data_IF_560051206969
#
_entry.id   IF_560051206969
#
_cell.length_a   1.000
_cell.length_b   1.000
_cell.length_c   1.000
_cell.angle_alpha   90.00
_cell.angle_beta   90.00
_cell.angle_gamma   90.00
#
_symmetry.space_group_name_H-M   'P 1'
#
loop_
_entity.id
_entity.type
_entity.pdbx_description
1 polymer ?
#
# COMPACT_ATOMS: atom_id res chain seq x y z
N UNK A 1 18.72 16.94 -47.97
CA UNK A 1 18.45 17.21 -46.91
C UNK A 1 16.72 16.49 -46.36
N UNK A 2 17.05 15.52 -46.03
CA UNK A 2 15.87 14.73 -45.28
C UNK A 2 15.82 15.26 -43.75
N UNK A 3 13.91 15.67 -44.06
CA UNK A 3 13.27 16.43 -43.24
C UNK A 3 12.96 14.86 -42.57
N UNK A 4 13.34 14.74 -41.13
CA UNK A 4 12.57 13.58 -40.33
C UNK A 4 11.38 14.52 -39.78
N UNK A 5 10.11 13.79 -40.52
CA UNK A 5 8.74 13.84 -39.67
C UNK A 5 9.06 13.14 -38.09
N UNK A 6 8.87 14.04 -37.34
CA UNK A 6 9.11 13.05 -35.59
C UNK A 6 7.03 12.86 -35.97
N UNK A 7 6.90 11.18 -35.67
CA UNK A 7 5.68 11.00 -35.57
C UNK A 7 5.26 11.72 -34.40
N UNK A 8 4.41 12.50 -34.33
CA UNK A 8 3.37 12.83 -33.02
C UNK A 8 2.63 11.95 -32.57
N UNK A 9 3.28 11.47 -31.66
CA UNK A 9 1.67 10.32 -31.27
C UNK A 9 0.76 10.95 -30.67
N UNK A 10 -0.29 11.30 -31.19
CA UNK A 10 -1.46 11.42 -30.46
C UNK A 10 -1.74 10.28 -29.46
N UNK A 11 -1.46 11.26 -28.20
CA UNK A 11 -1.39 10.78 -26.20
C UNK A 11 -2.52 11.22 -26.37
N UNK A 12 -3.50 9.67 -26.48
CA UNK A 12 -4.88 10.05 -25.78
C UNK A 12 -4.72 10.33 -24.39
N UNK A 13 -6.26 11.56 -24.39
CA UNK A 13 -6.59 12.45 -23.37
C UNK A 13 -6.79 11.35 -22.21
N UNK A 14 -6.76 10.20 -22.25
CA UNK A 14 -7.51 8.98 -21.59
C UNK A 14 -6.13 7.96 -20.87
N UNK A 15 -4.90 8.21 -21.74
CA UNK A 15 -3.52 7.80 -20.84
C UNK A 15 -2.98 8.80 -20.24
N UNK A 16 -3.52 10.24 -20.27
CA UNK A 16 -2.40 11.24 -19.54
C UNK A 16 -3.62 11.21 -18.22
N UNK A 17 -4.54 11.25 -17.68
CA UNK A 17 -5.53 10.36 -16.58
C UNK A 17 -5.15 9.16 -16.23
N UNK A 18 -4.17 8.41 -16.83
CA UNK A 18 -3.68 7.46 -15.52
C UNK A 18 -3.23 7.13 -14.25
N UNK A 19 -3.36 6.10 -13.70
CA UNK A 19 -2.61 6.82 -12.44
C UNK A 19 -2.35 5.21 -12.26
N UNK A 20 -1.36 4.84 -11.34
CA UNK A 20 -0.68 3.47 -10.54
C UNK A 20 -0.78 3.49 -9.43
N UNK A 21 -0.87 3.20 -8.37
CA UNK A 21 -0.50 3.36 -7.00
C UNK A 21 -0.25 1.45 -6.45
N UNK A 22 0.36 1.39 -5.51
CA UNK A 22 0.55 0.31 -4.71
C UNK A 22 0.39 0.53 -3.08
N UNK A 23 0.10 -0.21 -2.28
CA UNK A 23 0.07 -0.65 -1.10
C UNK A 23 1.09 -1.77 -0.43
N UNK A 24 1.64 -1.79 0.14
CA UNK A 24 2.46 -2.79 0.79
C UNK A 24 3.13 -2.82 2.45
N UNK A 25 2.40 -3.61 3.00
CA UNK A 25 3.18 -3.93 3.76
C UNK A 25 4.61 -4.57 3.99
N UNK A 26 5.66 -4.35 4.57
CA UNK A 26 7.03 -4.61 4.21
C UNK A 26 7.13 -5.64 5.27
N UNK A 27 6.63 -5.55 6.60
CA UNK A 27 7.23 -6.12 7.96
C UNK A 27 8.40 -6.29 8.03
N UNK A 28 8.13 -5.13 9.52
CA UNK A 28 9.24 -4.39 10.47
C UNK A 28 10.04 -5.40 11.35
N UNK A 29 9.51 -6.57 10.94
CA UNK A 29 10.57 -8.26 11.73
C UNK A 29 11.37 -8.74 10.99
N UNK A 30 12.46 -8.96 11.44
CA UNK A 30 13.51 -9.90 10.61
C UNK A 30 12.86 -11.13 11.05
N UNK A 31 12.24 -11.89 10.96
CA UNK A 31 11.55 -12.85 11.21
C UNK A 31 10.30 -13.81 10.88
N UNK A 32 10.59 -13.25 9.60
CA UNK A 32 9.11 -13.95 8.52
C UNK A 32 8.57 -15.03 8.78
N UNK A 33 9.92 -15.88 8.62
CA UNK A 33 9.26 -17.22 8.88
C UNK A 33 10.29 -17.74 9.96
N UNK A 34 10.26 -18.05 11.48
CA UNK A 34 10.81 -18.68 12.70
C UNK A 34 12.06 -19.89 11.87
N UNK A 35 11.56 -20.25 10.73
CA UNK A 35 12.62 -21.09 10.21
C UNK A 35 13.57 -20.82 8.66
N UNK A 36 13.39 -19.83 8.35
CA UNK A 36 13.74 -19.41 7.58
C UNK A 36 15.08 -18.78 7.52
N UNK A 37 16.71 -19.32 7.40
CA UNK A 37 17.51 -18.56 7.75
C UNK A 37 17.53 -17.23 6.81
N UNK A 38 17.01 -16.71 6.14
CA UNK A 38 16.68 -15.34 5.11
C UNK A 38 15.64 -14.63 4.99
N UNK A 39 15.30 -14.67 6.47
CA UNK A 39 13.73 -13.60 6.74
C UNK A 39 14.24 -12.44 7.04
N UNK A 40 15.76 -11.78 7.51
CA UNK A 40 16.24 -10.37 7.06
C UNK A 40 15.85 -9.47 6.40
N UNK A 41 15.64 -8.49 6.81
CA UNK A 41 15.28 -7.32 5.83
C UNK A 41 16.29 -6.72 4.77
N UNK A 42 17.85 -7.29 4.61
CA UNK A 42 18.49 -7.28 3.85
C UNK A 42 18.37 -8.01 3.00
N UNK A 43 18.09 -9.46 2.95
CA UNK A 43 17.42 -10.25 1.89
C UNK A 43 16.24 -10.13 1.29
N UNK A 44 15.22 -9.34 1.52
CA UNK A 44 13.88 -9.16 1.42
C UNK A 44 13.77 -8.11 0.89
N UNK A 45 14.56 -6.92 1.19
CA UNK A 45 14.81 -5.88 0.22
C UNK A 45 14.85 -5.47 -1.30
N UNK A 46 15.37 -6.80 -1.69
CA UNK A 46 15.52 -6.76 -3.27
C UNK A 46 14.50 -7.81 -4.04
N UNK A 47 13.52 -8.03 -2.80
CA UNK A 47 12.31 -8.49 -3.97
C UNK A 47 11.30 -7.48 -3.66
N UNK A 48 11.23 -7.20 -2.73
CA UNK A 48 10.46 -5.25 -2.49
C UNK A 48 10.63 -4.91 -3.60
N UNK A 49 11.93 -4.19 -3.57
CA UNK A 49 12.76 -3.36 -4.92
C UNK A 49 12.18 -4.11 -6.05
N UNK A 50 12.63 -5.47 -6.13
CA UNK A 50 12.15 -5.76 -7.93
C UNK A 50 10.13 -5.74 -7.84
N UNK A 51 9.13 -6.33 -7.18
CA UNK A 51 8.15 -6.30 -7.13
C UNK A 51 7.52 -4.56 -7.96
N UNK A 52 8.41 -3.43 -6.78
CA UNK A 52 8.04 -2.22 -7.33
C UNK A 52 8.30 -1.75 -8.51
N UNK A 53 9.86 -2.14 -9.10
CA UNK A 53 10.34 -1.60 -10.78
C UNK A 53 9.91 -2.33 -11.75
N UNK A 54 8.89 -3.70 -11.15
CA UNK A 54 8.13 -4.57 -12.12
C UNK A 54 7.23 -3.73 -12.40
N UNK A 55 6.20 -3.63 -11.51
CA UNK A 55 4.88 -2.63 -12.02
C UNK A 55 5.35 -0.91 -12.26
N UNK A 56 6.19 -0.46 -11.46
CA UNK A 56 6.69 0.99 -11.84
C UNK A 56 5.40 1.73 -11.21
N UNK A 57 5.22 1.70 -10.19
CA UNK A 57 3.61 2.59 -9.78
C UNK A 57 3.82 4.31 -9.46
N UNK A 58 3.26 4.84 -9.60
CA UNK A 58 3.18 6.39 -9.33
C UNK A 58 3.88 6.74 -7.95
N UNK A 59 2.95 6.35 -7.14
CA UNK A 59 2.99 6.27 -5.72
C UNK A 59 2.29 4.71 -4.90
N UNK A 60 3.46 4.78 -4.24
CA UNK A 60 3.36 3.52 -2.86
C UNK A 60 3.03 3.68 -1.11
N UNK A 61 2.17 3.19 -0.81
CA UNK A 61 2.06 3.87 0.01
C UNK A 61 2.81 2.42 1.44
N UNK A 62 3.38 2.51 2.18
CA UNK A 62 4.00 1.57 2.47
C UNK A 62 3.52 1.49 4.02
N UNK A 63 3.77 0.00 4.37
CA UNK A 63 3.74 -0.18 6.02
C UNK A 63 4.66 -0.93 6.85
N UNK A 64 4.56 -0.61 8.37
CA UNK A 64 5.86 -1.13 9.10
C UNK A 64 7.67 -0.86 8.19
N UNK A 65 7.60 0.14 7.71
CA UNK A 65 8.67 0.49 7.73
C UNK A 65 9.50 1.20 9.00
N UNK A 66 10.72 0.65 9.65
CA UNK A 66 11.39 1.06 10.42
C UNK A 66 12.12 1.77 10.29
N UNK A 67 12.33 3.08 10.83
CA UNK A 67 13.40 3.88 10.84
C UNK A 67 14.11 4.04 12.47
N UNK A 68 15.38 4.55 12.29
CA UNK A 68 15.70 4.56 13.34
C UNK A 68 16.98 6.29 13.58
N UNK A 69 16.82 6.70 14.99
CA UNK A 69 17.79 7.82 14.76
C UNK A 69 19.10 7.41 14.78
N UNK A 70 19.49 6.64 14.72
CA UNK A 70 21.01 6.52 15.14
C UNK A 70 21.59 5.92 13.73
N UNK A 71 22.20 6.63 13.06
CA UNK A 71 22.45 6.63 11.11
C UNK A 71 23.53 5.27 10.91
N UNK A 72 23.56 4.77 11.80
CA UNK A 72 24.59 3.39 11.60
C UNK A 72 23.59 2.37 11.52
N UNK A 73 22.23 2.05 12.26
CA UNK A 73 21.54 1.15 12.15
C UNK A 73 20.20 0.97 10.78
N UNK A 74 20.96 -0.32 9.97
CA UNK A 74 20.26 -0.52 8.90
C UNK A 74 18.82 -0.94 9.58
N UNK A 75 17.69 -0.31 8.28
CA UNK A 75 16.72 0.11 8.46
C UNK A 75 15.46 -0.13 7.19
N UNK A 76 14.40 -0.32 7.24
CA UNK A 76 13.63 -0.50 5.90
C UNK A 76 13.50 0.91 5.39
N UNK A 77 13.66 1.88 6.00
CA UNK A 77 13.32 3.66 5.45
C UNK A 77 14.86 3.76 4.60
N UNK A 78 16.05 3.39 4.84
CA UNK A 78 17.36 3.27 4.40
C UNK A 78 17.62 2.52 3.14
N UNK A 79 17.13 1.66 3.59
CA UNK A 79 16.88 -0.21 2.38
C UNK A 79 16.18 0.67 1.26
N UNK A 80 15.01 1.00 1.11
CA UNK A 80 14.19 1.44 0.50
C UNK A 80 14.34 2.73 -0.45
N UNK A 81 15.05 3.52 0.56
CA UNK A 81 15.68 4.66 -0.39
C UNK A 81 16.33 4.87 -0.96
N UNK A 82 17.78 3.64 -0.93
CA UNK A 82 18.73 3.37 -1.55
C UNK A 82 18.49 2.82 -3.05
N UNK A 83 17.20 1.67 -2.71
CA UNK A 83 16.86 0.66 -3.99
C UNK A 83 16.23 1.28 -4.67
N UNK A 84 15.24 2.67 -4.33
CA UNK A 84 14.55 3.26 -5.21
C UNK A 84 14.70 4.61 -5.63
N UNK A 85 16.11 5.55 -4.92
CA UNK A 85 16.42 6.13 -5.27
C UNK A 85 16.81 7.08 -6.90
N UNK A 86 16.69 6.29 -8.00
CA UNK A 86 16.37 6.27 -9.10
C UNK A 86 15.44 7.16 -9.92
N UNK A 87 14.32 6.45 -9.15
CA UNK A 87 13.12 6.93 -9.38
C UNK A 87 11.77 7.59 -8.30
N UNK A 88 12.24 7.06 -7.38
CA UNK A 88 11.22 7.53 -5.99
C UNK A 88 11.75 8.10 -5.29
N UNK A 89 10.73 8.99 -4.21
CA UNK A 89 11.45 10.16 -3.50
C UNK A 89 10.32 9.41 -2.25
N UNK A 90 11.07 9.43 -0.92
CA UNK A 90 10.39 8.79 0.35
C UNK A 90 9.79 9.94 1.44
N UNK A 91 8.54 10.15 1.87
CA UNK A 91 8.38 11.13 2.70
C UNK A 91 7.58 9.99 3.60
N UNK A 92 7.33 10.50 5.09
CA UNK A 92 6.74 10.29 6.25
C UNK A 92 7.98 10.47 7.57
N UNK A 93 7.25 9.93 8.67
CA UNK A 93 7.91 10.44 10.04
C UNK A 93 7.86 9.22 10.77
N UNK A 94 8.58 8.78 12.03
CA UNK A 94 8.37 7.90 12.53
C UNK A 94 6.94 7.79 13.75
N UNK A 95 6.55 6.80 13.98
CA UNK A 95 4.68 7.55 14.31
C UNK A 95 5.42 7.51 16.04
N UNK A 96 6.42 7.40 16.83
CA UNK A 96 6.93 7.36 18.19
C UNK A 96 8.75 7.79 18.01
N UNK A 97 8.65 7.95 19.81
CA UNK A 97 10.36 8.23 20.13
C UNK A 97 11.27 7.04 20.47
N UNK A 98 10.53 5.69 20.12
CA UNK A 98 11.60 4.66 19.98
C UNK A 98 12.45 4.87 18.80
N UNK A 99 14.36 4.08 19.57
CA UNK A 99 15.34 4.16 19.15
C UNK A 99 15.35 3.76 17.39
N UNK A 100 13.73 2.26 17.29
CA UNK A 100 13.93 1.94 16.13
C UNK A 100 12.01 2.06 16.42
N UNK A 101 11.81 2.86 15.50
CA UNK A 101 10.32 3.18 15.55
C UNK A 101 9.74 3.09 13.88
N UNK A 102 8.29 2.49 13.55
CA UNK A 102 7.89 2.40 12.57
C UNK A 102 7.12 3.50 11.54
N UNK A 103 6.93 3.91 10.67
CA UNK A 103 6.58 4.61 9.65
C UNK A 103 5.32 3.84 8.63
N UNK A 104 4.48 4.98 8.14
CA UNK A 104 3.40 4.69 7.15
C UNK A 104 3.73 5.72 5.98
N UNK A 105 5.43 5.23 5.28
CA UNK A 105 5.76 7.10 4.45
C UNK A 105 4.96 6.81 3.23
N UNK A 106 4.88 7.52 2.20
CA UNK A 106 5.02 7.41 0.95
C UNK A 106 5.87 7.95 -0.11
N UNK A 107 5.96 6.72 -1.29
CA UNK A 107 6.97 6.78 -1.98
C UNK A 107 6.40 7.22 -3.35
N UNK A 108 6.58 8.14 -4.04
CA UNK A 108 6.25 9.07 -5.24
C UNK A 108 7.32 9.10 -6.37
N UNK A 109 6.53 8.73 -7.83
CA UNK A 109 7.80 8.72 -8.61
C UNK A 109 7.87 10.13 -9.05
N UNK A 110 9.46 10.48 -8.80
CA UNK A 110 9.79 11.83 -9.20
C UNK A 110 9.94 12.16 -10.41
N UNK A 111 9.73 11.14 -11.48
CA UNK A 111 9.71 11.68 -12.90
C UNK A 111 8.16 11.74 -13.42
N UNK A 112 7.43 11.19 -12.93
CA UNK A 112 5.76 11.88 -13.05
C UNK A 112 5.16 12.50 -12.41
N UNK A 113 5.84 13.00 -11.04
CA UNK A 113 4.46 13.72 -10.19
C UNK A 113 5.62 14.58 -9.19
N UNK A 114 5.19 15.63 -8.85
CA UNK A 114 5.46 16.98 -8.20
C UNK A 114 4.78 17.22 -6.86
N UNK A 115 5.46 16.59 -5.57
CA UNK A 115 5.20 17.10 -4.06
C UNK A 115 5.18 18.50 -4.13
N UNK A 116 3.74 18.99 -3.98
CA UNK A 116 3.26 20.10 -3.31
C UNK A 116 2.99 20.77 -2.08
N UNK A 117 2.15 19.33 -0.78
CA UNK A 117 2.50 19.37 0.53
C UNK A 117 2.26 17.98 0.70
N UNK A 118 3.11 17.43 2.04
CA UNK A 118 3.58 16.22 2.78
C UNK A 118 2.49 16.87 4.44
N UNK A 119 2.68 15.63 4.98
CA UNK A 119 2.43 15.86 6.40
C UNK A 119 1.89 14.13 6.82
N UNK A 120 2.46 14.34 8.12
CA UNK A 120 1.54 13.03 9.10
C UNK A 120 1.04 13.43 10.14
N UNK A 121 -0.24 13.04 10.64
CA UNK A 121 -1.19 12.89 11.01
C UNK A 121 -1.24 11.70 12.25
N UNK A 122 -1.33 12.15 13.88
CA UNK A 122 -1.32 10.80 14.35
C UNK A 122 -2.82 10.50 14.98
N UNK A 123 -3.11 9.01 14.93
CA UNK A 123 -4.73 9.15 14.67
C UNK A 123 -5.13 8.37 16.56
N UNK A 124 -5.45 9.92 16.69
CA UNK A 124 -5.59 10.43 17.97
C UNK A 124 -6.75 11.66 18.11
N UNK A 125 -7.03 11.49 19.54
CA UNK A 125 -7.64 12.99 19.82
C UNK A 125 -7.25 14.15 19.39
N UNK A 126 -5.97 14.34 19.38
CA UNK A 126 -4.72 15.70 18.96
C UNK A 126 -3.75 14.93 17.79
N UNK A 127 -4.45 15.12 16.17
CA UNK A 127 -4.09 14.62 15.04
C UNK A 127 -3.01 15.26 14.78
N UNK A 128 -2.90 16.63 15.21
CA UNK A 128 -1.94 17.69 14.91
C UNK A 128 -0.10 17.34 16.25
N UNK A 129 -0.76 16.99 17.03
CA UNK A 129 0.48 16.58 18.08
C UNK A 129 1.07 15.36 17.83
N UNK A 130 2.52 15.54 17.85
CA UNK A 130 3.21 14.03 17.82
C UNK A 130 3.35 13.34 19.33
N UNK A 131 3.40 12.14 18.84
CA UNK A 131 3.59 11.05 19.49
C UNK A 131 2.41 10.80 20.49
N UNK A 132 0.81 11.27 20.30
CA UNK A 132 -0.34 11.12 20.81
C UNK A 132 -0.91 9.78 20.29
N UNK A 133 -2.11 9.01 21.32
CA UNK A 133 -2.91 8.16 20.92
C UNK A 133 -4.18 8.24 21.58
N UNK A 134 -5.04 7.37 21.46
CA UNK A 134 -6.25 6.94 22.25
C UNK A 134 -5.77 6.69 23.48
N UNK A 135 -6.31 6.39 24.46
CA UNK A 135 -6.52 5.58 25.51
C UNK A 135 -6.41 4.26 25.69
N UNK A 136 -5.49 3.53 26.02
CA UNK A 136 -5.47 1.84 25.89
C UNK A 136 -5.63 0.93 26.80
N UNK A 137 -6.05 -0.13 26.54
CA UNK A 137 -5.58 -1.19 27.41
C UNK A 137 -3.93 -1.31 27.07
N UNK A 138 -2.83 -2.27 27.70
CA UNK A 138 -1.80 -1.52 28.19
C UNK A 138 -0.75 -2.24 26.38
N UNK A 139 -1.43 -2.96 25.53
CA UNK A 139 -0.40 -3.16 24.49
C UNK A 139 -0.33 -2.44 23.35
N UNK A 140 -1.33 -1.19 23.06
CA UNK A 140 -1.20 -1.09 21.83
C UNK A 140 0.05 0.15 21.26
N UNK A 141 0.12 0.13 20.07
CA UNK A 141 0.89 1.00 19.37
C UNK A 141 0.51 2.42 18.77
N UNK A 142 0.84 3.10 18.85
CA UNK A 142 0.89 4.77 18.17
C UNK A 142 1.00 4.49 17.22
N UNK A 143 -0.59 5.00 16.23
CA UNK A 143 -1.10 5.02 14.95
C UNK A 143 -0.80 6.62 14.06
N UNK A 144 -0.83 6.20 12.81
CA UNK A 144 -0.30 7.44 11.85
C UNK A 144 -0.90 7.39 10.53
N UNK A 145 -1.60 8.20 9.75
CA UNK A 145 -1.49 8.26 8.58
C UNK A 145 -0.46 9.47 7.89
N UNK A 146 -0.23 9.10 7.10
CA UNK A 146 1.02 10.15 6.26
C UNK A 146 0.20 10.40 4.91
N UNK A 147 0.51 11.75 4.07
CA UNK A 147 -0.68 12.48 2.92
C UNK A 147 0.71 13.14 2.53
N UNK A 148 0.49 12.66 0.91
CA UNK A 148 1.04 13.55 0.26
C UNK A 148 0.38 14.41 -0.89
N UNK A 149 -0.03 15.74 -0.96
CA UNK A 149 -0.73 16.49 -2.29
C UNK A 149 0.47 16.33 -3.36
N UNK A 150 -0.23 15.74 -4.10
CA UNK A 150 0.86 15.42 -5.69
C UNK A 150 0.43 15.75 -6.91
N UNK A 151 0.78 16.36 -7.60
CA UNK A 151 0.53 16.91 -9.26
C UNK A 151 1.31 16.22 -10.32
N UNK A 152 0.48 15.73 -10.70
CA UNK A 152 0.97 14.84 -11.98
C UNK A 152 2.07 15.77 -13.18
N UNK A 153 2.86 16.19 -13.49
CA UNK A 153 3.60 16.72 -14.53
C UNK A 153 2.91 16.01 -16.15
N UNK A 154 2.65 15.52 -16.43
CA UNK A 154 1.46 15.37 -17.66
C UNK A 154 0.27 15.90 -17.59
N UNK A 155 -0.76 15.66 -17.16
CA UNK A 155 -1.81 15.59 -17.04
C UNK A 155 -2.31 16.99 -15.82
N UNK A 156 -1.42 17.99 -15.23
CA UNK A 156 -1.77 18.44 -14.28
C UNK A 156 -2.44 18.38 -13.10
N UNK A 157 -3.44 16.97 -13.28
CA UNK A 157 -4.14 16.90 -11.83
C UNK A 157 -3.23 16.41 -11.03
N UNK A 158 -4.13 17.49 -9.69
CA UNK A 158 -3.69 17.29 -8.05
C UNK A 158 -4.46 16.33 -7.61
N UNK A 159 -4.34 15.43 -6.89
CA UNK A 159 -5.12 14.36 -5.75
C UNK A 159 -3.80 14.33 -4.56
N UNK A 160 -4.64 13.30 -3.82
CA UNK A 160 -4.00 13.25 -2.23
C UNK A 160 -4.31 11.96 -2.25
N UNK A 161 -2.60 11.17 -1.80
CA UNK A 161 -2.41 10.00 -1.57
C UNK A 161 -2.59 10.02 0.23
N UNK A 162 -3.50 9.25 1.01
CA UNK A 162 -3.07 9.01 2.42
C UNK A 162 -2.63 7.33 2.48
N UNK A 163 -1.81 7.32 3.40
CA UNK A 163 -1.21 5.83 3.56
C UNK A 163 -1.62 6.02 5.08
N UNK A 164 -2.04 4.65 5.55
CA UNK A 164 -2.56 4.35 6.93
C UNK A 164 -2.14 2.62 7.94
N UNK A 165 -1.61 2.72 8.86
CA UNK A 165 -1.76 1.65 9.01
C UNK A 165 -2.58 1.66 10.92
N UNK A 166 -3.57 0.97 10.71
CA UNK A 166 -4.85 0.83 11.74
C UNK A 166 -4.25 0.07 13.07
N UNK A 167 -4.73 -0.18 14.54
CA UNK A 167 -4.72 -1.20 15.31
C UNK A 167 -4.51 -2.49 15.08
N UNK A 168 -3.86 -3.33 15.19
CA UNK A 168 -4.09 -4.60 14.73
C UNK A 168 -4.87 -5.51 16.08
N UNK A 169 -4.94 -5.16 16.89
CA UNK A 169 -5.88 -5.61 18.76
C UNK A 169 -7.26 -5.59 18.74
N UNK A 170 -7.49 -4.08 19.07
CA UNK A 170 -8.31 -3.33 19.25
C UNK A 170 -9.20 -2.66 18.05
N UNK A 171 -10.60 -3.62 17.69
CA UNK A 171 -11.56 -2.98 17.49
C UNK A 171 -12.00 -1.84 17.23
N UNK A 172 -12.18 -1.13 18.38
CA UNK A 172 -12.62 0.08 19.02
C UNK A 172 -11.66 1.47 18.91
N UNK A 173 -10.47 1.15 18.89
CA UNK A 173 -9.21 1.58 18.18
C UNK A 173 -9.32 2.04 16.83
N UNK A 174 -9.61 1.13 16.09
CA UNK A 174 -9.40 1.04 14.40
C UNK A 174 -10.74 2.26 14.20
N UNK A 175 -12.06 1.58 14.85
CA UNK A 175 -12.92 2.83 14.60
C UNK A 175 -12.55 4.03 15.45
N UNK A 176 -11.88 4.43 16.18
CA UNK A 176 -11.49 5.44 16.30
C UNK A 176 -10.69 6.41 15.55
N UNK A 177 -9.74 5.50 15.36
CA UNK A 177 -8.64 5.72 14.49
C UNK A 177 -9.16 5.92 12.81
N UNK A 178 -10.07 5.13 12.49
CA UNK A 178 -10.76 5.25 10.79
C UNK A 178 -11.49 6.57 11.13
N UNK A 179 -12.02 7.45 11.88
CA UNK A 179 -12.60 8.40 12.02
C UNK A 179 -11.70 9.77 12.14
N UNK A 180 -10.54 9.55 12.44
CA UNK A 180 -9.65 10.97 12.32
C UNK A 180 -9.08 10.76 10.58
N UNK A 181 -8.72 9.52 10.32
CA UNK A 181 -8.73 9.07 9.02
C UNK A 181 -9.78 10.25 8.01
N UNK A 182 -10.97 9.90 8.48
CA UNK A 182 -12.17 9.93 7.71
C UNK A 182 -12.22 11.98 8.01
N UNK A 183 -12.37 12.51 8.81
CA UNK A 183 -12.24 13.87 9.45
C UNK A 183 -10.95 14.29 8.85
N UNK A 184 -9.82 14.05 8.41
CA UNK A 184 -9.11 14.68 7.89
C UNK A 184 -9.35 14.86 6.25
N UNK A 185 -9.72 13.54 5.48
CA UNK A 185 -9.91 13.57 4.56
C UNK A 185 -11.32 14.44 3.87
N UNK A 186 -12.07 14.73 4.72
CA UNK A 186 -13.15 15.61 4.43
C UNK A 186 -12.80 17.20 4.18
N UNK A 187 -11.69 17.57 4.68
CA UNK A 187 -11.10 18.80 4.42
C UNK A 187 -10.33 18.80 2.72
N UNK A 188 -10.57 18.19 2.36
CA UNK A 188 -10.05 18.08 1.15
C UNK A 188 -10.36 17.38 0.06
N UNK A 189 -11.05 16.33 0.32
CA UNK A 189 -12.27 15.76 -0.99
C UNK A 189 -13.64 15.95 -2.19
N UNK A 190 -13.61 17.18 -1.70
CA UNK A 190 -14.52 18.37 -2.62
C UNK A 190 -13.34 19.14 -3.50
N UNK A 191 -12.52 19.31 -3.25
CA UNK A 191 -11.26 20.14 -4.34
C UNK A 191 -10.50 19.01 -4.58
N UNK A 192 -9.75 17.93 -3.86
CA UNK A 192 -9.03 16.88 -4.98
C UNK A 192 -9.40 15.92 -4.69
N UNK A 193 -9.79 14.63 -5.90
CA UNK A 193 -9.20 13.62 -6.04
C UNK A 193 -8.41 12.93 -4.41
N UNK A 194 -9.42 12.06 -3.83
CA UNK A 194 -8.17 11.11 -2.55
C UNK A 194 -8.02 9.77 -2.98
N UNK A 195 -6.84 9.19 -2.61
CA UNK A 195 -6.73 7.80 -2.55
C UNK A 195 -6.41 7.26 -1.45
N UNK A 196 -6.92 6.84 -0.74
CA UNK A 196 -6.61 5.67 0.28
C UNK A 196 -6.16 4.78 0.65
N UNK A 197 -4.93 4.46 0.90
CA UNK A 197 -3.98 3.40 1.22
C UNK A 197 -3.80 2.93 2.46
N UNK A 198 -3.30 1.48 2.63
CA UNK A 198 -2.77 1.25 4.18
C UNK A 198 -3.35 -0.37 4.76
N UNK A 199 -2.79 -1.00 5.56
CA UNK A 199 -3.13 -1.97 6.39
C UNK A 199 -4.30 -1.59 7.76
N UNK A 200 -5.54 -2.35 7.13
CA UNK A 200 -6.48 -1.86 8.16
C UNK A 200 -6.56 -2.88 9.58
N UNK A 201 -5.98 -3.84 9.36
CA UNK A 201 -5.85 -5.00 10.22
C UNK A 201 -7.31 -5.82 10.76
N UNK A 202 -8.13 -5.21 9.62
CA UNK A 202 -9.40 -5.83 9.68
C UNK A 202 -9.99 -6.59 8.42
N UNK A 203 -10.15 -7.55 8.36
CA UNK A 203 -11.73 -7.83 7.11
C UNK A 203 -12.55 -7.16 7.04
N UNK A 204 -13.41 -7.20 5.73
CA UNK A 204 -14.65 -6.47 6.19
C UNK A 204 -15.76 -6.81 6.49
N UNK A 205 -15.93 -6.69 7.88
CA UNK A 205 -16.86 -7.47 8.62
C UNK A 205 -17.83 -6.04 8.89
N UNK A 206 -18.91 -6.27 9.46
CA UNK A 206 -20.22 -5.44 10.02
C UNK A 206 -19.74 -4.66 11.16
N UNK A 207 -19.33 -3.20 11.44
CA UNK A 207 -19.35 -2.79 12.39
C UNK A 207 -17.66 -2.26 12.72
N UNK A 208 -16.73 -2.95 11.68
CA UNK A 208 -15.52 -2.11 11.65
C UNK A 208 -15.16 -1.18 10.79
N UNK A 209 -13.70 -0.81 10.82
CA UNK A 209 -12.96 0.42 10.38
C UNK A 209 -13.23 0.25 8.53
N UNK A 210 -13.49 -1.08 8.01
CA UNK A 210 -13.92 -1.02 6.27
C UNK A 210 -15.13 -0.91 6.17
N UNK A 211 -16.37 -1.13 6.88
CA UNK A 211 -17.55 -1.20 7.33
C UNK A 211 -17.92 0.37 7.31
N UNK A 212 -17.30 0.85 8.35
CA UNK A 212 -17.35 2.29 8.55
C UNK A 212 -16.81 3.18 7.10
N UNK A 213 -15.68 3.13 6.31
CA UNK A 213 -15.69 3.11 5.54
C UNK A 213 -16.52 3.43 4.28
N UNK A 214 -17.22 2.49 4.13
CA UNK A 214 -18.16 1.76 3.22
C UNK A 214 -19.20 2.92 3.66
N UNK A 215 -19.52 2.56 4.59
CA UNK A 215 -21.06 3.61 4.93
C UNK A 215 -20.95 5.22 5.08
N UNK A 216 -19.43 5.64 5.22
CA UNK A 216 -19.33 7.04 4.41
C UNK A 216 -18.67 7.64 3.96
N UNK A 217 -19.09 6.78 2.28
CA UNK A 217 -19.07 6.94 0.76
C UNK A 217 -17.47 6.91 0.53
N UNK A 218 -16.61 6.00 1.12
CA UNK A 218 -15.70 5.51 0.55
C UNK A 218 -16.08 3.82 -0.47
N UNK A 219 -15.02 4.00 -1.57
CA UNK A 219 -15.36 2.90 -2.07
C UNK A 219 -14.13 2.20 -2.76
N UNK A 220 -14.59 0.79 -2.07
CA UNK A 220 -13.19 -0.38 -2.23
C UNK A 220 -12.66 -0.71 -4.23
N UNK A 221 -11.31 -0.37 -4.55
CA UNK A 221 -10.73 -0.56 -5.52
C UNK A 221 -11.30 -2.06 -5.61
N UNK A 222 -11.21 -3.42 -4.85
CA UNK A 222 -11.47 -4.56 -5.57
C UNK A 222 -12.36 -4.91 -5.81
N UNK A 223 -13.51 -3.65 -5.18
CA UNK A 223 -15.20 -4.05 -5.87
C UNK A 223 -15.58 -3.06 -7.43
N UNK A 224 -15.00 -1.91 -7.50
CA UNK A 224 -15.00 -1.05 -8.51
C UNK A 224 -14.42 -1.76 -9.62
N UNK A 225 -13.23 -1.97 -9.49
CA UNK A 225 -12.48 -2.32 -10.56
C UNK A 225 -12.70 -3.01 -11.47
N UNK A 226 -12.66 -2.98 -12.80
CA UNK A 226 -13.02 -3.63 -14.04
C UNK A 226 -12.33 -4.80 -14.31
N UNK A 227 -11.15 -4.85 -13.97
CA UNK A 227 -10.32 -6.27 -13.82
C UNK A 227 -10.04 -6.48 -12.15
N UNK A 228 -10.51 -7.31 -11.25
CA UNK A 228 -9.95 -7.66 -10.50
C UNK A 228 -9.40 -8.99 -10.14
N UNK A 229 -8.30 -8.81 -9.55
CA UNK A 229 -7.21 -10.27 -9.28
C UNK A 229 -7.29 -10.43 -8.19
N UNK A 230 -8.37 -10.80 -6.87
CA UNK A 230 -8.08 -10.67 -5.43
C UNK A 230 -7.80 -12.01 -5.16
N UNK A 231 -7.06 -11.38 -3.80
CA UNK A 231 -6.63 -12.55 -3.28
C UNK A 231 -6.36 -12.16 -1.62
N UNK A 232 -5.77 -13.44 -0.78
CA UNK A 232 -5.81 -12.72 0.51
C UNK A 232 -4.32 -12.22 0.57
N UNK A 233 -4.45 -10.72 1.55
CA UNK A 233 -3.55 -10.30 0.84
C UNK A 233 -2.04 -10.37 2.26
N UNK A 234 -2.94 -10.90 3.91
CA UNK A 234 -2.16 -11.46 4.73
C UNK A 234 -2.76 -13.04 4.37
N UNK A 235 -1.99 -13.42 3.80
CA UNK A 235 -1.71 -15.01 3.99
C UNK A 235 -1.42 -16.01 4.97
N UNK A 236 -1.93 -16.90 5.12
CA UNK A 236 -1.33 -17.97 6.48
C UNK A 236 -0.06 -18.51 6.40
N UNK A 237 0.60 -18.49 7.74
CA UNK A 237 2.31 -18.71 7.47
C UNK A 237 2.26 -20.24 7.11
N UNK A 238 1.52 -21.41 7.29
CA UNK A 238 1.59 -22.66 6.63
C UNK A 238 0.97 -22.53 5.09
N UNK A 239 -0.08 -21.44 4.32
CA UNK A 239 -0.24 -21.73 3.43
C UNK A 239 1.57 -20.87 2.67
N UNK A 240 1.98 -19.73 2.84
CA UNK A 240 3.31 -19.72 2.28
C UNK A 240 4.07 -20.75 2.78
N UNK A 241 4.68 -21.44 3.88
CA UNK A 241 5.56 -22.29 3.92
C UNK A 241 5.39 -23.88 2.76
N UNK A 242 4.04 -23.76 2.39
CA UNK A 242 3.63 -24.87 1.49
C UNK A 242 3.64 -24.58 0.23
N UNK A 243 3.77 -22.98 -0.43
CA UNK A 243 3.48 -22.88 -1.47
C UNK A 243 4.37 -23.32 -2.57
N UNK A 244 5.91 -23.42 -2.02
CA UNK A 244 6.46 -24.09 -2.95
C UNK A 244 6.07 -25.43 -3.70
N UNK A 245 5.25 -26.16 -2.57
CA UNK A 245 4.89 -27.93 -3.22
C UNK A 245 3.77 -27.68 -3.82
N UNK A 246 3.21 -26.47 -3.64
CA UNK A 246 1.80 -26.45 -4.12
C UNK A 246 1.71 -25.66 -5.60
N UNK A 247 2.52 -24.68 -5.75
CA UNK A 247 3.07 -24.25 -6.86
C UNK A 247 3.70 -25.01 -7.95
N UNK A 248 4.74 -26.10 -7.25
CA UNK A 248 5.32 -27.16 -8.00
C UNK A 248 4.15 -28.09 -8.63
N UNK A 249 3.59 -28.53 -7.79
CA UNK A 249 2.14 -29.47 -8.00
C UNK A 249 1.22 -28.93 -8.64
N UNK A 250 0.78 -27.96 -8.88
CA UNK A 250 -0.33 -26.95 -9.90
C UNK A 250 0.51 -26.69 -11.10
N UNK A 251 2.00 -26.85 -11.54
CA UNK A 251 2.06 -26.57 -12.88
C UNK A 251 2.66 -25.02 -12.98
N UNK A 252 2.77 -24.32 -11.96
CA UNK A 252 2.81 -22.73 -12.23
C UNK A 252 4.05 -22.75 -12.74
N UNK A 253 3.85 -21.82 -14.14
CA UNK A 253 5.50 -22.15 -14.96
C UNK A 253 6.14 -20.72 -14.88
N UNK A 254 7.07 -21.00 -14.77
CA UNK A 254 8.73 -20.18 -14.59
C UNK A 254 8.60 -18.74 -14.84
N UNK A 255 7.38 -18.42 -16.09
CA UNK A 255 7.35 -17.70 -16.83
C UNK A 255 6.35 -16.13 -17.21
N UNK A 256 5.86 -16.43 -15.52
CA UNK A 256 4.93 -15.04 -15.11
C UNK A 256 3.94 -14.94 -15.99
N UNK A 257 3.33 -16.04 -16.78
CA UNK A 257 2.07 -15.55 -17.88
C UNK A 257 0.78 -16.30 -16.41
N UNK A 258 -0.12 -15.26 -16.23
CA UNK A 258 -1.24 -14.86 -15.64
C UNK A 258 -1.97 -16.31 -15.97
N UNK A 259 -2.42 -16.87 -14.46
CA UNK A 259 -3.31 -17.74 -14.38
C UNK A 259 -4.71 -16.96 -14.72
N UNK A 260 -5.56 -17.34 -15.71
CA UNK A 260 -6.38 -17.47 -16.57
C UNK A 260 -7.53 -18.27 -14.98
N UNK A 261 -8.73 -17.20 -14.86
CA UNK A 261 -9.32 -17.95 -14.03
C UNK A 261 -9.05 -18.35 -12.44
N UNK A 262 -8.81 -16.92 -11.76
CA UNK A 262 -9.32 -17.08 -10.17
C UNK A 262 -10.50 -16.63 -9.82
N UNK A 263 -11.46 -17.18 -9.85
CA UNK A 263 -13.26 -16.99 -9.60
C UNK A 263 -12.95 -16.52 -8.03
N UNK A 264 -13.35 -14.93 -8.34
CA UNK A 264 -13.88 -14.65 -6.80
C UNK A 264 -13.45 -15.21 -5.72
N UNK A 265 -13.46 -14.73 -4.68
CA UNK A 265 -12.97 -15.03 -3.01
C UNK A 265 -14.32 -14.48 -2.48
N UNK A 266 -15.05 -14.97 -2.84
CA UNK A 266 -16.74 -14.54 -2.00
C UNK A 266 -16.83 -14.46 -0.76
N UNK A 267 -16.00 -15.37 -0.14
CA UNK A 267 -15.92 -15.46 0.92
C UNK A 267 -14.35 -14.52 1.84
N UNK A 268 -14.70 -13.40 2.66
CA UNK A 268 -13.53 -12.54 3.32
C UNK A 268 -12.40 -13.05 3.67
N UNK A 269 -12.88 -14.35 4.62
CA UNK A 269 -12.51 -15.24 5.04
C UNK A 269 -12.17 -16.58 5.18
N UNK A 270 -11.36 -17.17 4.30
CA UNK A 270 -11.20 -18.71 4.69
C UNK A 270 -9.69 -18.51 5.86
N UNK A 271 -10.34 -18.58 7.34
CA UNK A 271 -9.49 -18.46 7.98
C UNK A 271 -8.19 -19.35 8.76
N UNK A 272 -8.50 -20.54 7.71
CA UNK A 272 -7.18 -21.16 7.67
C UNK A 272 -6.11 -20.97 6.61
N UNK A 273 -6.16 -19.86 5.32
CA UNK A 273 -5.51 -19.70 4.23
C UNK A 273 -5.16 -18.38 4.38
N UNK A 274 -6.02 -17.69 4.78
CA UNK A 274 -5.30 -15.91 4.75
C UNK A 274 -6.78 -14.84 5.18
N UNK A 275 -6.22 -13.90 4.67
CA UNK A 275 -7.43 -12.47 5.44
C UNK A 275 -6.82 -11.83 4.20
N UNK A 276 -7.87 -10.34 3.66
CA UNK A 276 -7.70 -9.41 3.56
C UNK A 276 -8.21 -8.41 4.20
N UNK A 277 -6.66 -7.56 4.64
CA UNK A 277 -6.71 -6.29 5.32
C UNK A 277 -5.93 -5.60 5.03
N UNK A 278 -5.29 -5.30 4.12
CA UNK A 278 -4.58 -4.18 2.93
C UNK A 278 -5.79 -4.03 1.72
N UNK A 279 -5.62 -2.38 1.80
CA UNK A 279 -7.24 -1.90 1.13
C UNK A 279 -6.60 -0.40 0.36
N UNK A 280 -7.01 -0.39 -0.74
CA UNK A 280 -7.63 0.71 -1.56
C UNK A 280 -8.51 1.30 -1.75
N UNK A 281 -9.18 2.84 -1.27
CA UNK A 281 -10.33 2.88 -1.26
C UNK A 281 -10.06 4.62 -1.61
N UNK A 282 -11.25 5.04 -2.57
CA UNK A 282 -11.73 6.51 -3.34
C UNK A 282 -12.78 7.07 -2.45
N UNK A 283 -12.90 8.60 -2.35
CA UNK A 283 -13.70 9.15 -1.57
C UNK A 283 -14.69 9.97 -2.56
N UNK A 284 -14.96 10.27 -3.56
CA UNK A 284 -15.39 10.68 -4.91
C UNK A 284 -15.30 10.14 -6.07
N UNK A 285 -16.36 11.19 -6.74
CA UNK A 285 -16.51 9.97 -8.47
C UNK A 285 -15.47 10.25 -9.25
N UNK A 286 -14.36 11.60 -8.78
CA UNK A 286 -13.25 11.64 -9.65
C UNK A 286 -12.48 10.86 -10.05
N UNK A 287 -12.60 9.29 -9.43
CA UNK A 287 -11.99 8.70 -9.67
C UNK A 287 -12.09 7.44 -9.94
N UNK A 288 -11.65 6.51 -10.99
CA UNK A 288 -12.40 5.67 -11.70
C UNK A 288 -10.93 4.33 -11.46
N UNK A 289 -11.54 3.27 -10.97
CA UNK A 289 -10.55 1.70 -11.12
C UNK A 289 -10.61 0.90 -12.33
N UNK A 290 -9.43 0.94 -12.78
CA UNK A 290 -9.57 0.05 -13.83
C UNK A 290 -9.06 -1.76 -13.57
N UNK A 291 -8.10 -1.49 -12.86
CA UNK A 291 -7.64 -2.35 -12.63
C UNK A 291 -7.28 -2.71 -10.95
N UNK A 292 -7.25 -3.93 -10.32
CA UNK A 292 -7.52 -4.23 -8.95
C UNK A 292 -6.29 -5.52 -9.17
N UNK A 293 -4.81 -5.72 -8.37
CA UNK A 293 -4.15 -6.72 -8.13
C UNK A 293 -3.94 -7.20 -6.85
N UNK A 294 -3.61 -8.53 -6.35
CA UNK A 294 -2.82 -9.03 -5.09
C UNK A 294 -1.58 -9.39 -5.74
N UNK A 295 -0.41 -8.78 -5.69
CA UNK A 295 0.67 -9.84 -6.17
C UNK A 295 1.32 -10.80 -5.48
N UNK A 296 1.34 -11.86 -6.15
CA UNK A 296 2.07 -12.81 -4.92
C UNK A 296 3.15 -12.91 -5.46
N UNK A 297 4.08 -12.48 -4.17
CA UNK A 297 5.96 -12.62 -4.85
C UNK A 297 6.00 -13.75 -5.25
N UNK A 298 5.66 -14.82 -4.40
CA UNK A 298 6.85 -15.89 -4.93
C UNK A 298 6.83 -16.12 -6.49
N UNK A 299 5.63 -15.77 -7.04
CA UNK A 299 5.02 -16.02 -8.85
C UNK A 299 6.26 -15.17 -9.26
N UNK A 300 6.94 -13.65 -8.77
CA UNK A 300 7.66 -12.62 -9.24
C UNK A 300 8.94 -12.29 -9.27
N UNK A 301 9.09 -13.13 -8.01
CA UNK A 301 10.95 -12.90 -7.45
C UNK A 301 11.75 -14.28 -7.09
N UNK A 302 10.81 -15.07 -6.80
CA UNK A 302 10.96 -16.40 -6.37
C UNK A 302 11.38 -16.23 -4.88
N UNK A 303 11.16 -15.84 -4.12
CA UNK A 303 11.29 -15.58 -2.68
C UNK A 303 10.08 -14.49 -2.26
N UNK A 304 10.10 -14.90 -0.48
CA UNK A 304 8.94 -13.94 0.46
C UNK A 304 9.84 -12.33 0.60
N UNK A 305 8.78 -11.41 0.06
CA UNK A 305 9.31 -10.30 0.62
C UNK A 305 8.74 -9.87 2.01
N UNK A 306 7.71 -10.31 2.46
CA UNK A 306 6.85 -9.93 3.52
C UNK A 306 5.73 -11.06 3.88
N UNK A 307 5.31 -11.06 4.61
CA UNK A 307 3.85 -11.88 5.19
C UNK A 307 2.89 -11.35 4.49
N UNK A 308 2.75 -10.15 3.96
CA UNK A 308 1.97 -9.32 3.23
C UNK A 308 2.10 -9.44 1.72
N UNK A 309 0.92 -9.70 0.59
CA UNK A 309 1.26 -9.32 -0.86
C UNK A 309 1.17 -8.08 -0.69
N UNK A 310 1.77 -7.35 -1.13
CA UNK A 310 1.14 -5.82 -2.26
C UNK A 310 0.00 -6.15 -2.82
N UNK A 311 -1.00 -5.07 -2.73
CA UNK A 311 -2.04 -4.73 -3.69
C UNK A 311 -1.48 -3.46 -5.03
N UNK A 312 -1.93 -3.66 -6.22
CA UNK A 312 -1.65 -3.08 -7.38
C UNK A 312 -2.48 -2.34 -7.79
N UNK A 313 -3.24 -1.17 -8.14
CA UNK A 313 -4.03 -0.99 -8.23
C UNK A 313 -3.75 -0.11 -9.28
N UNK A 314 -4.46 0.05 -10.67
CA UNK A 314 -4.72 1.12 -11.89
C UNK A 314 -6.15 1.95 -11.88
N UNK A 315 -6.00 2.85 -12.44
CA UNK A 315 -7.35 3.64 -12.49
C UNK A 315 -6.93 4.83 -13.38
N UNK A 316 -7.99 5.92 -13.40
CA UNK A 316 -7.43 7.21 -14.07
C UNK A 316 -8.94 8.44 -13.68
N UNK A 317 -7.97 9.59 -13.18
CA UNK A 317 -8.99 10.59 -12.84
C UNK A 317 -10.38 10.56 -14.00
N UNK A 318 -11.29 11.18 -13.40
CA UNK A 318 -12.91 11.93 -14.42
C UNK A 318 -12.77 13.09 -14.33
#
# INVERSE_FOLDING_TARGET
MEYKIEKNEIINEEDLNKFKIMSYNVRCADDILRYEKDGRIKTRIKYVIKNILSYMPDTIGFQEVTISSNPKKETWDKLLKEGLKNDYIGIGVARDKSSISEANPIFYNKNKLVLLEQGTKWLSPEPDKPFTEFDKPRDGCKRILTYAILKNIKSNIVYIHVNTHLDYKYKENRIKQINVVINFISKYNSQYPVLLTGDFNCVNKKGDAVDYLLKNNFYNAAFEAKECFNFWTFPAIDYMRNINEICQKRGFHKNGNQIKEQKYCDKDCDQERGKIIDYCFRCCDKIKFSRYQVLQDYQLCGGISSDHYPIYIEGYFV
#
